data_IF_555629042958
#
_entry.id   IF_555629042958
#
_cell.length_a   1.000
_cell.length_b   1.000
_cell.length_c   1.000
_cell.angle_alpha   90.00
_cell.angle_beta   90.00
_cell.angle_gamma   90.00
#
_symmetry.space_group_name_H-M   'P 1'
#
loop_
_entity.id
_entity.type
_entity.pdbx_description
1 polymer ?
#
# COMPACT_ATOMS: atom_id res chain seq x y z
N UNK A 1 -24.26 6.11 -3.28
CA UNK A 1 -23.56 5.20 -2.95
C UNK A 1 -21.95 5.47 -2.13
N UNK A 2 -21.64 5.53 -0.61
CA UNK A 2 -20.74 5.87 0.30
C UNK A 2 -19.63 4.65 0.44
N UNK A 3 -18.91 4.99 -0.20
CA UNK A 3 -17.98 3.91 -0.29
C UNK A 3 -17.11 4.17 0.52
N UNK A 4 -16.72 3.31 1.54
CA UNK A 4 -15.99 3.92 2.78
C UNK A 4 -14.53 3.88 2.67
N UNK A 5 -14.22 5.03 3.14
CA UNK A 5 -12.27 5.36 2.94
C UNK A 5 -11.65 4.82 4.55
N UNK A 6 -10.67 3.96 4.60
CA UNK A 6 -10.28 3.63 5.95
C UNK A 6 -8.58 5.07 5.73
N UNK A 7 -8.42 5.39 6.85
CA UNK A 7 -7.47 6.01 7.01
C UNK A 7 -6.64 5.52 7.83
N UNK A 8 -5.24 5.92 7.51
CA UNK A 8 -4.00 5.11 8.65
C UNK A 8 -4.18 6.09 9.96
N UNK A 9 -4.50 5.81 10.97
CA UNK A 9 -4.43 7.02 12.20
C UNK A 9 -3.15 6.88 12.70
N UNK A 10 -2.76 8.29 13.38
CA UNK A 10 -1.88 8.56 13.59
C UNK A 10 -1.12 7.46 14.85
N UNK A 11 -1.96 6.85 15.50
CA UNK A 11 -2.23 5.85 16.54
C UNK A 11 -1.90 4.08 16.09
N UNK A 12 -1.82 4.05 14.78
CA UNK A 12 -1.07 2.94 14.11
C UNK A 12 0.34 3.24 14.37
N UNK A 13 0.68 1.77 15.52
CA UNK A 13 1.73 1.36 16.12
C UNK A 13 3.19 0.82 14.93
N UNK A 14 2.22 0.83 13.89
CA UNK A 14 2.87 0.05 12.29
C UNK A 14 2.93 -1.19 12.62
N UNK A 15 3.26 -2.06 10.99
CA UNK A 15 2.65 -3.10 10.90
C UNK A 15 3.33 -4.18 11.91
N UNK A 16 2.48 -5.24 12.23
CA UNK A 16 3.05 -6.17 13.22
C UNK A 16 4.26 -7.09 13.01
N UNK A 17 4.53 -7.12 11.45
CA UNK A 17 5.60 -7.80 10.94
C UNK A 17 6.96 -7.06 10.53
N UNK A 18 6.46 -6.02 10.32
CA UNK A 18 7.67 -5.11 9.61
C UNK A 18 7.83 -3.35 10.41
N UNK A 19 7.31 -2.97 11.18
CA UNK A 19 7.13 -1.73 11.69
C UNK A 19 6.87 -0.82 11.20
N UNK A 20 6.16 -0.76 10.09
CA UNK A 20 6.40 0.59 8.69
C UNK A 20 4.72 0.92 8.95
N UNK A 21 4.38 2.22 9.52
CA UNK A 21 3.65 2.95 9.62
C UNK A 21 2.99 3.51 8.63
N UNK A 22 3.76 3.10 7.14
CA UNK A 22 3.49 3.80 6.09
C UNK A 22 2.80 2.42 4.69
N UNK A 23 2.03 2.56 4.15
CA UNK A 23 1.35 1.77 2.88
C UNK A 23 1.52 2.73 1.59
N UNK A 24 2.42 1.12 0.72
CA UNK A 24 2.25 1.80 -0.78
C UNK A 24 1.52 0.70 -1.28
N UNK A 25 1.04 1.32 -2.61
CA UNK A 25 -0.04 0.33 -3.42
C UNK A 25 1.05 0.22 -4.69
N UNK A 26 1.18 -1.34 -4.73
CA UNK A 26 2.35 -1.71 -5.58
C UNK A 26 1.51 -1.08 -7.36
N UNK A 27 2.23 -0.75 -8.41
CA UNK A 27 1.37 -0.30 -9.63
C UNK A 27 1.23 -1.92 -10.01
N UNK A 28 0.67 -1.55 -11.19
CA UNK A 28 0.67 -2.34 -12.48
C UNK A 28 1.99 -2.08 -13.02
N UNK A 29 1.99 -3.71 -13.59
CA UNK A 29 3.36 -2.98 -15.02
C UNK A 29 2.69 -3.78 -16.05
N UNK A 30 3.10 -3.25 -17.60
CA UNK A 30 2.37 -3.64 -18.19
C UNK A 30 1.82 -4.99 -18.65
N UNK A 31 2.82 -5.86 -17.66
CA UNK A 31 2.88 -7.26 -17.80
C UNK A 31 1.83 -8.02 -16.94
N UNK A 32 1.91 -6.94 -15.68
CA UNK A 32 1.28 -7.45 -14.63
C UNK A 32 0.58 -6.43 -13.71
N UNK A 33 -0.80 -6.63 -13.45
CA UNK A 33 -1.94 -5.86 -12.31
C UNK A 33 -1.74 -6.23 -10.88
N UNK A 34 -1.09 -5.53 -10.23
CA UNK A 34 -0.80 -6.63 -8.85
C UNK A 34 -1.57 -5.23 -8.37
N UNK A 35 -1.36 -4.13 -8.21
CA UNK A 35 -2.87 -3.11 -7.19
C UNK A 35 -2.84 -3.37 -6.15
N UNK A 36 -1.86 -4.27 -5.80
CA UNK A 36 -2.38 -4.77 -3.97
C UNK A 36 -1.41 -4.00 -2.88
N UNK A 37 -2.02 -3.62 -1.79
CA UNK A 37 -1.22 -2.74 -0.63
C UNK A 37 -0.03 -3.57 -0.42
N UNK A 38 1.10 -2.93 -0.09
CA UNK A 38 2.30 -3.34 0.95
C UNK A 38 2.94 -2.27 1.71
N UNK A 39 3.57 -2.72 2.80
CA UNK A 39 4.26 -2.05 3.70
C UNK A 39 5.10 -1.01 2.92
N UNK A 40 4.91 0.31 3.01
CA UNK A 40 6.04 1.18 3.06
C UNK A 40 7.13 1.34 3.56
N UNK A 41 8.20 0.97 2.85
CA UNK A 41 9.40 0.97 3.95
C UNK A 41 10.06 2.31 3.50
N UNK A 42 10.79 2.86 4.47
CA UNK A 42 11.83 4.50 4.83
C UNK A 42 12.77 4.22 3.25
N UNK A 43 12.82 3.60 2.35
CA UNK A 43 13.95 3.66 1.12
C UNK A 43 12.75 4.31 0.03
N UNK A 44 13.60 4.93 -0.58
CA UNK A 44 13.13 5.62 -1.75
C UNK A 44 12.52 4.42 -3.00
N UNK A 45 13.54 3.17 -2.63
CA UNK A 45 12.88 2.42 -3.90
C UNK A 45 12.36 0.82 -2.79
N UNK A 46 11.25 0.42 -3.44
CA UNK A 46 10.17 -0.53 -2.49
C UNK A 46 10.17 -2.05 -3.85
N UNK A 47 10.74 -2.68 -3.47
CA UNK A 47 10.11 -3.86 -4.12
C UNK A 47 8.59 -5.17 -3.69
N UNK A 48 8.09 -4.98 -4.72
CA UNK A 48 6.22 -5.38 -4.26
C UNK A 48 7.00 -6.51 -3.97
N UNK A 49 6.29 -7.49 -2.59
CA UNK A 49 6.33 -8.53 -2.61
C UNK A 49 5.15 -9.24 -3.13
N UNK A 50 4.36 -9.28 -3.70
CA UNK A 50 2.97 -9.80 -4.08
C UNK A 50 3.79 -10.24 -5.85
N UNK A 51 4.08 -9.21 -6.55
CA UNK A 51 4.50 -9.49 -7.87
C UNK A 51 6.07 -9.17 -8.10
N UNK A 52 7.13 -8.93 -7.05
CA UNK A 52 8.81 -8.71 -7.72
C UNK A 52 8.78 -7.48 -8.61
N UNK A 53 8.11 -6.69 -8.78
CA UNK A 53 8.31 -5.26 -9.21
C UNK A 53 8.97 -4.69 -8.29
N UNK A 54 10.20 -4.00 -8.87
CA UNK A 54 10.81 -3.30 -8.22
C UNK A 54 10.35 -1.71 -8.52
N UNK A 55 10.26 -0.53 -7.89
CA UNK A 55 9.70 1.01 -8.42
C UNK A 55 10.57 1.82 -7.61
N UNK A 56 10.52 3.04 -7.79
CA UNK A 56 10.79 4.14 -6.87
C UNK A 56 9.32 4.97 -6.08
N UNK A 57 9.49 4.67 -4.72
CA UNK A 57 8.29 5.34 -3.71
C UNK A 57 8.32 6.38 -4.24
N UNK A 58 6.73 7.28 -4.78
CA UNK A 58 6.69 8.26 -5.50
C UNK A 58 5.75 8.71 -3.92
N UNK A 59 4.58 8.39 -3.97
CA UNK A 59 3.95 8.82 -2.56
C UNK A 59 3.90 7.15 -1.55
N UNK A 60 3.08 7.84 -0.56
CA UNK A 60 2.69 6.47 0.62
C UNK A 60 0.93 6.71 0.18
N UNK A 61 0.36 5.80 0.71
CA UNK A 61 -1.11 5.62 0.50
C UNK A 61 -1.59 6.60 2.14
N UNK A 62 -2.44 7.55 1.97
CA UNK A 62 -2.55 8.59 3.06
C UNK A 62 -4.51 7.34 3.26
N UNK A 63 -4.82 7.21 2.41
CA UNK A 63 -6.50 7.19 2.20
C UNK A 63 -6.99 5.43 1.35
N UNK A 64 -7.29 4.76 2.23
CA UNK A 64 -7.51 3.21 1.00
C UNK A 64 -9.59 3.35 1.07
N UNK A 65 -9.63 3.63 -0.31
CA UNK A 65 -10.95 3.14 -0.38
C UNK A 65 -11.86 1.59 -0.14
N UNK A 66 -12.02 0.76 0.57
CA UNK A 66 -12.46 -0.07 0.96
C UNK A 66 -14.21 -0.61 -0.16
N UNK A 67 -13.66 -1.71 -0.71
CA UNK A 67 -15.09 -2.26 -1.60
C UNK A 67 -15.71 -2.27 -0.83
N UNK A 68 -17.55 -2.17 -0.74
CA UNK A 68 -17.93 -3.38 -0.23
C UNK A 68 -18.01 -4.10 -1.04
N UNK A 69 -17.75 -5.57 -0.31
CA UNK A 69 -18.06 -7.44 -0.34
C UNK A 69 -20.16 -7.00 -0.63
N UNK A 70 -20.35 -7.38 -1.73
CA UNK A 70 -21.89 -7.53 -1.86
C UNK A 70 -22.45 -8.82 -1.92
#
# INVERSE_FOLDING_TARGET
MTTPNIVVDDTYPGCPYCEQKSFVKCGGSLFSRCNKVSCGGEQDTHTCPWCGTKAQISCYIENLSAGKDL
#
